data_IF_036109685737
#
_entry.id   IF_036109685737
#
_cell.length_a   1.000
_cell.length_b   1.000
_cell.length_c   1.000
_cell.angle_alpha   90.00
_cell.angle_beta   90.00
_cell.angle_gamma   90.00
#
_symmetry.space_group_name_H-M   'P 1'
#
loop_
_entity.id
_entity.type
_entity.pdbx_description
1 polymer ?
#
# COMPACT_ATOMS: atom_id res chain seq x y z
N UNK A 1 -0.20 -7.56 -24.32
CA UNK A 1 -0.30 -7.68 -22.68
C UNK A 1 1.30 -7.05 -22.39
N UNK A 2 2.59 -6.75 -22.88
CA UNK A 2 3.77 -6.51 -22.39
C UNK A 2 3.40 -4.87 -22.57
N UNK A 3 2.88 -3.74 -23.64
CA UNK A 3 2.92 -2.73 -23.66
C UNK A 3 1.98 -2.70 -22.67
N UNK A 4 0.64 -2.97 -21.87
CA UNK A 4 -0.35 -3.05 -20.93
C UNK A 4 0.57 -2.94 -19.46
N UNK A 5 1.41 -4.12 -19.23
CA UNK A 5 2.26 -4.69 -17.88
C UNK A 5 3.53 -3.48 -17.75
N UNK A 6 3.70 -2.69 -19.12
CA UNK A 6 4.59 -1.82 -18.43
C UNK A 6 4.23 -0.27 -18.43
N UNK A 7 2.80 -0.07 -18.84
CA UNK A 7 2.18 1.29 -18.47
C UNK A 7 1.64 1.00 -17.51
N UNK A 8 1.04 0.23 -16.73
CA UNK A 8 0.62 0.04 -15.12
C UNK A 8 1.76 0.38 -14.54
N UNK A 9 2.79 -0.04 -14.44
CA UNK A 9 3.64 -0.17 -14.11
C UNK A 9 4.60 1.80 -13.96
N UNK A 10 4.59 2.51 -14.86
CA UNK A 10 4.52 3.37 -15.06
C UNK A 10 3.72 4.23 -14.09
N UNK A 11 2.34 4.32 -14.42
CA UNK A 11 1.18 4.93 -13.90
C UNK A 11 1.79 4.56 -12.41
N UNK A 12 1.75 3.41 -12.16
CA UNK A 12 2.21 2.94 -10.68
C UNK A 12 3.36 4.31 -10.05
N UNK A 13 4.07 4.04 -10.68
CA UNK A 13 5.60 5.04 -10.20
C UNK A 13 5.06 6.42 -10.35
N UNK A 14 4.37 6.95 -11.04
CA UNK A 14 4.19 8.61 -11.22
C UNK A 14 2.89 9.00 -10.46
N UNK A 15 2.30 7.97 -9.99
CA UNK A 15 1.13 7.98 -8.73
C UNK A 15 2.00 8.02 -7.45
N UNK A 16 2.63 7.20 -7.13
CA UNK A 16 3.50 7.28 -6.13
C UNK A 16 4.65 8.37 -5.78
N UNK A 17 5.02 8.46 -6.88
CA UNK A 17 6.11 9.87 -7.27
C UNK A 17 5.41 11.24 -6.83
N UNK A 18 4.02 10.80 -7.31
CA UNK A 18 3.22 12.35 -7.00
C UNK A 18 2.74 12.18 -5.77
N UNK A 19 2.27 11.42 -4.80
CA UNK A 19 1.56 11.59 -3.73
C UNK A 19 3.07 12.00 -2.56
N UNK A 20 4.43 11.03 -2.57
CA UNK A 20 5.26 11.91 -2.03
C UNK A 20 5.98 13.29 -2.42
N UNK A 21 5.56 13.45 -3.44
CA UNK A 21 6.36 15.51 -3.64
C UNK A 21 5.12 15.91 -3.26
N UNK A 22 3.53 15.47 -2.46
CA UNK A 22 2.75 16.23 -2.32
C UNK A 22 2.94 16.16 -0.72
N UNK A 23 3.38 15.22 -0.30
CA UNK A 23 3.91 15.15 0.96
C UNK A 23 5.02 16.15 1.27
N UNK A 24 5.77 15.89 0.62
CA UNK A 24 7.06 17.03 0.60
C UNK A 24 6.68 18.48 0.79
N UNK A 25 5.54 19.06 -0.19
CA UNK A 25 5.25 20.22 -0.42
C UNK A 25 4.59 20.61 0.79
N UNK A 26 3.24 19.51 1.27
CA UNK A 26 2.70 19.53 2.91
C UNK A 26 3.35 20.24 3.76
N UNK A 27 5.00 19.69 3.44
CA UNK A 27 5.88 20.32 4.83
C UNK A 27 6.12 21.02 4.97
N UNK A 28 6.83 21.28 3.87
CA UNK A 28 7.39 22.35 3.46
C UNK A 28 6.35 23.47 3.94
N UNK A 29 5.29 24.04 3.41
CA UNK A 29 4.33 24.73 3.69
C UNK A 29 3.67 24.61 5.04
N UNK A 30 3.45 23.57 5.75
CA UNK A 30 3.63 23.42 7.15
C UNK A 30 4.88 24.35 8.28
N UNK A 31 5.79 23.70 7.65
CA UNK A 31 6.51 24.15 8.71
C UNK A 31 6.55 25.90 8.29
N UNK A 32 6.84 26.06 7.05
CA UNK A 32 7.29 27.47 6.82
C UNK A 32 6.11 28.65 7.22
N UNK A 33 4.74 28.11 7.47
CA UNK A 33 3.93 28.48 8.04
C UNK A 33 3.82 28.59 9.57
N UNK A 34 4.22 27.58 10.53
CA UNK A 34 4.79 27.27 11.66
C UNK A 34 5.98 28.90 11.68
N UNK A 35 6.92 28.67 11.01
CA UNK A 35 7.93 29.97 11.40
C UNK A 35 7.25 31.39 11.33
N UNK A 36 6.72 31.23 10.46
CA UNK A 36 5.85 32.66 10.28
C UNK A 36 5.05 32.85 11.34
N UNK A 37 4.37 32.01 11.95
CA UNK A 37 3.79 32.55 13.12
C UNK A 37 4.33 32.36 14.31
N UNK A 38 5.44 31.80 14.42
CA UNK A 38 6.16 32.41 15.64
C UNK A 38 7.17 33.19 15.45
N UNK A 39 7.42 34.19 14.56
CA UNK A 39 8.13 35.21 14.22
C UNK A 39 6.95 36.59 14.57
N UNK A 40 5.90 36.28 14.15
CA UNK A 40 3.79 37.04 14.44
C UNK A 40 4.18 37.29 16.15
N UNK A 41 4.14 35.90 16.73
CA UNK A 41 4.18 36.23 18.19
C UNK A 41 5.52 36.83 18.95
N UNK A 42 6.72 36.33 18.19
CA UNK A 42 7.16 37.01 18.99
C UNK A 42 7.75 38.95 18.99
N UNK A 43 6.85 39.45 17.66
CA UNK A 43 6.63 40.32 17.46
C UNK A 43 5.78 41.06 18.35
N UNK A 44 4.65 40.52 18.49
CA UNK A 44 3.61 40.86 19.70
C UNK A 44 4.13 40.84 21.20
N UNK A 45 4.87 40.06 21.77
CA UNK A 45 5.44 40.13 22.51
C UNK A 45 6.54 41.41 22.80
N UNK A 46 7.34 41.64 22.23
CA UNK A 46 7.93 42.24 21.70
C UNK A 46 7.25 44.13 22.63
N UNK A 47 8.63 44.60 23.39
CA UNK A 47 8.43 45.68 24.07
C UNK A 47 9.49 46.55 24.03
N UNK A 48 9.29 48.10 24.14
CA UNK A 48 10.64 48.67 24.18
C UNK A 48 10.88 49.09 25.85
N UNK A 49 11.94 49.68 25.67
CA UNK A 49 12.46 50.01 27.28
C UNK A 49 11.70 51.74 27.22
N UNK A 50 10.92 52.29 28.11
CA UNK A 50 9.75 53.54 28.40
C UNK A 50 9.95 53.88 29.71
N UNK A 51 9.26 55.48 29.68
CA UNK A 51 9.29 55.50 31.21
C UNK A 51 7.42 56.02 31.24
N UNK A 52 7.27 55.98 32.33
CA UNK A 52 5.47 55.99 32.69
C UNK A 52 5.50 57.28 33.76
N UNK A 53 4.62 58.26 33.81
CA UNK A 53 4.62 58.38 35.58
C UNK A 53 3.70 58.04 35.83
N UNK A 54 4.06 58.07 37.39
CA UNK A 54 3.12 57.32 38.55
C UNK A 54 2.17 57.86 38.92
N UNK A 55 1.22 58.00 40.06
CA UNK A 55 0.47 58.56 40.47
C UNK A 55 0.51 59.78 41.68
N UNK A 56 2.46 60.06 42.40
CA UNK A 56 2.84 60.79 42.39
C UNK A 56 3.41 61.54 41.93
N UNK A 57 4.01 61.62 40.39
CA UNK A 57 4.43 62.39 39.80
C UNK A 57 5.74 62.12 39.00
N UNK A 58 6.20 60.64 39.58
CA UNK A 58 7.37 60.37 39.45
C UNK A 58 7.94 59.83 38.03
N UNK A 59 8.60 59.97 37.28
CA UNK A 59 9.04 58.92 36.20
C UNK A 59 9.80 58.21 36.35
N UNK A 60 9.30 56.95 36.32
CA UNK A 60 9.26 55.64 36.41
C UNK A 60 9.79 54.78 34.95
N UNK A 61 10.86 54.21 35.19
CA UNK A 61 11.10 53.34 33.72
C UNK A 61 10.61 52.08 33.80
N UNK A 62 9.98 51.53 32.86
CA UNK A 62 8.49 51.02 32.03
C UNK A 62 8.58 49.98 31.01
N UNK A 63 7.89 49.19 30.40
CA UNK A 63 8.16 48.40 29.61
C UNK A 63 6.89 48.49 28.34
N UNK A 64 6.82 49.86 27.73
CA UNK A 64 5.96 50.09 26.61
C UNK A 64 5.61 49.60 25.17
N UNK A 65 4.76 49.99 24.36
CA UNK A 65 4.59 49.20 23.28
C UNK A 65 5.85 49.20 22.59
N UNK A 66 6.06 48.01 21.47
CA UNK A 66 7.31 48.70 20.42
C UNK A 66 7.67 48.87 19.86
N UNK A 67 8.77 49.28 19.80
CA UNK A 67 9.19 50.85 18.81
C UNK A 67 9.16 50.37 17.47
N UNK A 68 9.22 48.86 16.75
CA UNK A 68 9.68 48.21 15.60
C UNK A 68 10.81 48.59 15.61
N UNK A 69 11.86 48.52 16.03
CA UNK A 69 13.01 48.60 15.80
C UNK A 69 13.39 47.58 16.78
N UNK A 70 14.14 46.05 15.96
CA UNK A 70 14.73 44.60 16.78
C UNK A 70 15.61 45.23 17.83
N UNK A 71 16.41 46.33 17.18
CA UNK A 71 17.58 46.11 18.46
C UNK A 71 17.48 47.13 19.36
N UNK A 72 16.19 47.60 19.82
CA UNK A 72 15.90 48.57 20.95
C UNK A 72 14.65 47.56 21.88
N UNK A 73 13.82 46.76 21.06
CA UNK A 73 13.09 46.55 22.25
C UNK A 73 13.39 44.84 22.14
N UNK A 74 12.79 44.64 23.67
CA UNK A 74 13.47 43.85 24.46
C UNK A 74 12.28 42.26 24.28
N UNK A 75 12.43 41.12 24.53
CA UNK A 75 11.84 40.19 24.58
C UNK A 75 11.91 39.58 25.92
N UNK A 76 10.95 38.89 26.88
CA UNK A 76 10.61 38.30 27.92
C UNK A 76 11.44 37.22 27.71
N UNK A 77 12.58 36.83 28.13
CA UNK A 77 12.94 35.39 27.95
C UNK A 77 12.28 34.38 28.46
N UNK A 78 11.66 34.51 29.14
CA UNK A 78 10.57 33.31 30.06
C UNK A 78 9.86 32.65 29.31
N UNK A 79 9.29 33.87 28.82
CA UNK A 79 7.97 33.46 27.56
C UNK A 79 8.43 33.40 26.14
N UNK A 80 9.54 33.94 25.51
CA UNK A 80 10.60 33.65 24.25
C UNK A 80 10.37 32.02 24.47
N UNK A 81 11.17 31.26 25.49
CA UNK A 81 11.63 30.11 26.13
C UNK A 81 10.51 28.81 26.00
N UNK A 82 8.92 29.66 25.86
CA UNK A 82 7.75 28.74 25.81
C UNK A 82 7.37 28.76 24.82
N UNK A 83 7.32 30.27 23.60
CA UNK A 83 6.70 30.05 22.47
C UNK A 83 7.94 28.90 21.91
N UNK A 84 9.54 29.08 21.90
CA UNK A 84 9.90 28.38 21.45
C UNK A 84 9.92 26.68 21.44
N UNK A 85 9.56 26.39 22.65
CA UNK A 85 8.82 25.06 23.12
C UNK A 85 8.19 24.58 22.41
N UNK A 86 6.57 25.29 22.39
CA UNK A 86 5.49 24.96 21.41
C UNK A 86 5.44 24.87 20.25
N UNK A 87 6.87 26.03 19.14
CA UNK A 87 6.66 25.50 18.34
C UNK A 87 7.56 24.69 17.74
N UNK A 88 8.59 24.44 18.91
CA UNK A 88 9.64 23.12 18.30
C UNK A 88 8.83 21.93 18.18
N UNK A 89 7.56 21.68 19.05
CA UNK A 89 6.82 20.66 19.57
C UNK A 89 5.86 20.18 18.68
N UNK A 90 5.20 21.45 18.15
CA UNK A 90 4.60 21.68 17.12
C UNK A 90 5.45 21.17 15.29
N UNK A 91 6.53 21.83 15.14
CA UNK A 91 7.60 21.61 14.32
C UNK A 91 7.76 19.63 13.85
N UNK A 92 7.90 19.02 15.22
CA UNK A 92 8.34 17.52 15.22
C UNK A 92 6.96 16.62 15.46
N UNK A 93 5.80 17.40 15.66
CA UNK A 93 4.33 16.71 15.65
C UNK A 93 4.64 16.62 13.86
N UNK A 94 4.09 17.59 13.02
CA UNK A 94 4.27 18.06 11.96
C UNK A 94 5.32 16.79 11.12
N UNK A 95 6.21 16.78 11.56
CA UNK A 95 7.35 15.92 10.80
C UNK A 95 6.74 14.26 10.89
N UNK A 96 6.54 13.82 12.45
CA UNK A 96 6.06 12.57 12.80
C UNK A 96 4.62 12.53 12.10
N UNK A 97 3.84 13.45 11.46
CA UNK A 97 2.61 13.48 10.67
C UNK A 97 2.84 12.61 9.36
N UNK A 98 3.78 13.65 8.86
CA UNK A 98 4.15 13.52 7.45
C UNK A 98 5.25 11.96 6.97
N UNK A 99 6.38 11.33 8.09
CA UNK A 99 6.99 10.08 8.63
C UNK A 99 5.64 8.99 8.25
N UNK A 100 4.83 9.13 8.63
CA UNK A 100 3.40 8.33 9.34
C UNK A 100 3.09 8.03 8.05
N UNK A 101 2.65 9.63 7.49
CA UNK A 101 1.76 9.29 5.82
C UNK A 101 2.59 8.19 5.10
N UNK A 102 3.99 8.84 4.77
CA UNK A 102 5.08 7.96 4.19
C UNK A 102 5.08 7.09 4.19
N UNK A 103 4.99 5.83 5.52
CA UNK A 103 5.25 4.46 5.65
C UNK A 103 3.53 4.31 5.51
N UNK A 104 2.40 4.83 5.27
CA UNK A 104 1.53 4.33 4.42
C UNK A 104 1.41 4.16 3.53
N UNK A 105 2.12 4.89 2.40
CA UNK A 105 2.05 5.09 1.25
C UNK A 105 3.31 3.32 0.74
N UNK A 106 4.21 3.49 1.48
CA UNK A 106 5.02 2.33 1.07
C UNK A 106 4.29 1.27 1.61
N UNK A 107 3.17 0.91 2.59
CA UNK A 107 2.72 -0.23 3.05
C UNK A 107 1.47 -0.64 1.60
N UNK A 108 0.96 0.63 1.08
CA UNK A 108 -0.01 0.88 -0.15
C UNK A 108 0.98 0.32 -1.67
N UNK A 109 1.87 0.37 -1.48
CA UNK A 109 2.70 0.00 -3.22
C UNK A 109 3.06 -1.33 -2.55
N UNK A 110 3.72 -1.90 -1.18
CA UNK A 110 3.93 -3.20 -1.09
C UNK A 110 2.43 -4.01 -1.67
N UNK A 111 1.02 -3.64 -1.17
CA UNK A 111 0.07 -4.44 -1.67
C UNK A 111 -0.21 -4.44 -2.70
N UNK A 112 -0.10 -3.33 -3.56
CA UNK A 112 -0.43 -3.17 -5.17
C UNK A 112 0.45 -3.98 -5.64
N UNK A 113 2.40 -4.23 -5.46
CA UNK A 113 3.17 -5.47 -5.91
C UNK A 113 2.56 -7.16 -5.28
N UNK A 114 1.77 -7.02 -4.16
CA UNK A 114 0.88 -8.37 -4.02
C UNK A 114 -0.03 -8.66 -4.43
N UNK A 115 -1.11 -7.85 -4.67
CA UNK A 115 -2.00 -7.46 -5.94
C UNK A 115 -1.53 -8.39 -7.24
N UNK A 116 -0.44 -7.57 -7.48
CA UNK A 116 -0.01 -8.01 -9.31
C UNK A 116 0.66 -9.25 -9.05
N UNK A 117 1.29 -9.68 -8.46
CA UNK A 117 1.88 -11.17 -7.95
C UNK A 117 0.79 -12.44 -7.90
N UNK A 118 -0.34 -12.11 -7.63
CA UNK A 118 -1.52 -12.75 -6.83
C UNK A 118 -2.34 -12.71 -8.43
N UNK A 119 -2.35 -12.04 -9.74
CA UNK A 119 -2.70 -12.09 -10.54
C UNK A 119 -2.22 -12.74 -11.43
N UNK A 120 -0.87 -12.72 -11.31
CA UNK A 120 0.31 -13.57 -12.41
C UNK A 120 -0.11 -14.64 -11.45
N UNK A 121 0.14 -15.25 -10.67
CA UNK A 121 0.12 -16.64 -10.66
C UNK A 121 -1.37 -17.09 -10.50
N UNK A 122 -2.84 -16.41 -10.37
CA UNK A 122 -4.26 -16.98 -10.82
C UNK A 122 -4.06 -17.02 -12.14
N UNK A 123 -3.65 -15.85 -12.90
CA UNK A 123 -3.15 -16.21 -14.70
C UNK A 123 -2.91 -17.81 -14.71
N UNK A 124 -1.58 -17.41 -14.36
CA UNK A 124 -0.59 -19.43 -14.44
C UNK A 124 -1.51 -20.44 -14.25
N UNK A 125 -2.25 -20.18 -13.08
CA UNK A 125 -3.17 -21.56 -12.89
C UNK A 125 -4.39 -21.60 -13.98
N UNK A 126 -5.31 -20.44 -13.79
CA UNK A 126 -6.02 -20.63 -15.08
C UNK A 126 -5.70 -21.02 -16.63
N UNK A 127 -4.11 -20.66 -17.06
CA UNK A 127 -3.76 -21.35 -18.10
C UNK A 127 -3.39 -22.56 -18.13
N UNK A 128 -2.59 -23.13 -16.94
CA UNK A 128 -2.42 -24.79 -16.15
C UNK A 128 -3.81 -25.67 -16.38
N UNK A 129 -5.28 -24.99 -15.67
CA UNK A 129 -6.43 -25.87 -16.38
C UNK A 129 -7.13 -25.71 -17.62
N UNK A 130 -6.30 -25.02 -18.40
CA UNK A 130 -6.87 -25.04 -19.71
C UNK A 130 -5.89 -26.14 -20.13
N UNK A 131 -4.62 -26.35 -20.00
CA UNK A 131 -3.61 -27.22 -20.96
C UNK A 131 -4.07 -28.65 -20.83
N UNK A 132 -4.51 -28.58 -19.08
CA UNK A 132 -5.21 -29.76 -18.15
C UNK A 132 -6.44 -30.22 -19.12
N UNK A 133 -7.57 -29.12 -19.41
CA UNK A 133 -8.80 -29.86 -20.30
C UNK A 133 -8.37 -30.21 -21.61
N UNK A 134 -7.40 -29.55 -22.45
CA UNK A 134 -7.10 -29.96 -23.95
C UNK A 134 -6.32 -31.37 -23.60
N UNK A 135 -5.63 -31.51 -23.15
CA UNK A 135 -4.88 -32.75 -22.36
C UNK A 135 -6.14 -33.88 -22.33
N UNK A 136 -6.76 -33.42 -21.34
CA UNK A 136 -8.27 -34.69 -21.01
C UNK A 136 -8.96 -34.89 -22.68
N UNK A 137 -9.04 -33.58 -23.34
CA UNK A 137 -9.96 -34.34 -24.55
C UNK A 137 -9.11 -34.76 -25.70
N UNK A 138 -8.09 -34.18 -25.77
CA UNK A 138 -6.62 -34.85 -26.62
C UNK A 138 -6.65 -36.88 -26.03
N UNK A 139 -6.56 -37.13 -24.86
CA UNK A 139 -7.10 -38.60 -24.40
C UNK A 139 -8.19 -39.04 -24.66
N UNK A 140 -9.41 -38.12 -24.50
CA UNK A 140 -10.71 -38.68 -24.56
C UNK A 140 -10.83 -39.48 -26.14
N UNK A 141 -10.89 -38.55 -27.09
CA UNK A 141 -10.11 -38.79 -28.65
C UNK A 141 -9.60 -39.79 -28.94
N UNK A 142 -8.52 -39.62 -28.08
CA UNK A 142 -7.39 -40.89 -28.57
C UNK A 142 -8.31 -42.41 -28.21
N UNK A 143 -8.76 -42.19 -27.07
CA UNK A 143 -9.49 -43.64 -26.57
C UNK A 143 -10.34 -44.34 -27.39
N UNK A 144 -11.25 -43.00 -27.75
CA UNK A 144 -12.75 -43.23 -28.85
C UNK A 144 -12.10 -44.08 -29.94
N UNK A 145 -10.76 -43.28 -30.88
CA UNK A 145 -10.73 -43.98 -32.25
C UNK A 145 -10.01 -45.32 -31.52
N UNK A 146 -9.22 -45.44 -30.66
CA UNK A 146 -8.59 -46.71 -30.20
C UNK A 146 -10.27 -47.79 -30.14
N UNK A 147 -11.21 -47.43 -29.74
CA UNK A 147 -12.27 -48.60 -29.43
C UNK A 147 -13.15 -48.60 -30.85
N UNK A 148 -12.93 -47.28 -31.41
CA UNK A 148 -14.22 -47.74 -33.10
C UNK A 148 -13.04 -48.44 -34.14
N UNK A 149 -11.38 -49.04 -33.53
CA UNK A 149 -10.37 -49.79 -34.47
C UNK A 149 -10.45 -50.55 -33.59
N UNK A 150 -11.23 -51.30 -32.85
CA UNK A 150 -11.58 -52.68 -32.46
C UNK A 150 -12.07 -53.36 -32.61
N UNK A 151 -11.60 -54.44 -33.15
CA UNK A 151 -12.67 -55.05 -34.17
C UNK A 151 -13.34 -55.64 -33.35
N UNK A 152 -14.59 -56.04 -33.53
CA UNK A 152 -15.71 -57.13 -32.75
C UNK A 152 -14.85 -58.41 -31.95
N UNK A 153 -14.64 -58.74 -31.01
CA UNK A 153 -14.16 -59.96 -30.77
C UNK A 153 -15.49 -60.76 -31.14
N UNK A 154 -15.27 -61.98 -32.61
CA UNK A 154 -16.14 -62.58 -32.75
C UNK A 154 -16.88 -63.40 -31.42
N UNK A 155 -18.15 -63.15 -31.28
CA UNK A 155 -18.66 -64.59 -29.41
C UNK A 155 -18.77 -65.56 -30.57
N UNK A 156 -17.91 -67.03 -31.02
CA UNK A 156 -18.12 -68.07 -31.20
C UNK A 156 -18.63 -69.08 -29.91
N UNK A 157 -20.05 -69.61 -30.50
CA UNK A 157 -21.16 -70.20 -29.62
C UNK A 157 -20.73 -71.60 -30.31
N UNK A 158 -19.46 -71.35 -30.58
CA UNK A 158 -19.26 -72.90 -31.54
C UNK A 158 -18.25 -74.37 -30.58
N UNK A 159 -18.06 -73.70 -29.20
CA UNK A 159 -17.44 -74.51 -28.24
C UNK A 159 -18.10 -74.31 -26.99
N UNK A 160 -19.04 -73.99 -27.29
CA UNK A 160 -20.23 -73.85 -25.99
C UNK A 160 -20.18 -75.64 -25.26
N UNK A 161 -19.77 -76.41 -24.58
CA UNK A 161 -19.41 -77.72 -24.29
C UNK A 161 -20.80 -78.35 -24.25
N UNK A 162 -20.91 -79.80 -25.15
CA UNK A 162 -22.35 -79.96 -25.11
C UNK A 162 -22.76 -80.52 -23.93
N UNK A 163 -24.21 -80.23 -23.48
CA UNK A 163 -25.02 -80.18 -22.03
C UNK A 163 -24.92 -81.68 -21.46
N UNK A 164 -24.34 -82.73 -22.49
CA UNK A 164 -24.32 -84.20 -21.65
C UNK A 164 -22.70 -84.19 -21.14
N UNK A 165 -21.74 -83.45 -21.75
CA UNK A 165 -20.44 -83.20 -21.45
C UNK A 165 -20.03 -82.84 -19.88
N UNK A 166 -21.46 -81.18 -19.82
CA UNK A 166 -20.97 -80.89 -18.28
C UNK A 166 -21.82 -81.79 -17.19
N UNK A 167 -22.65 -82.85 -17.66
CA UNK A 167 -23.63 -83.67 -16.83
C UNK A 167 -22.75 -84.84 -16.36
N UNK A 168 -22.04 -85.20 -17.44
CA UNK A 168 -20.44 -86.27 -17.22
C UNK A 168 -19.17 -85.66 -16.17
N UNK A 169 -18.70 -84.65 -15.86
CA UNK A 169 -18.02 -83.99 -15.24
C UNK A 169 -18.95 -83.66 -13.97
N UNK A 170 -19.91 -83.36 -13.62
CA UNK A 170 -20.62 -83.61 -12.59
C UNK A 170 -21.11 -84.89 -11.54
N UNK A 171 -20.93 -86.17 -12.63
CA UNK A 171 -21.04 -87.48 -12.08
C UNK A 171 -19.49 -87.67 -11.43
N UNK A 172 -18.44 -87.09 -12.29
CA UNK A 172 -17.48 -87.75 -12.13
C UNK A 172 -16.16 -87.13 -10.42
N UNK A 173 -17.40 -86.11 -10.13
CA UNK A 173 -17.14 -85.20 -8.97
C UNK A 173 -17.70 -85.69 -7.49
N UNK A 174 -18.57 -86.66 -7.18
CA UNK A 174 -19.10 -87.52 -6.77
C UNK A 174 -18.32 -88.67 -6.42
#
# INVERSE_FOLDING_TARGET
>A
MNAQKGEIERVKKIYFDNMNNQLDAIEKYRLAILDIYEEQYKEQIRKAPGTEVDENGNTVETLVAPTGDPEIDVLNVKLLNQIQTFFNTERDSVRLDIQNRRLEIRKAEANFENIELINSTVNEYLESLVRLKESRDKLAKSIRKKLENMTPIPISFSNIPDPETIKDIIRNFK
#
